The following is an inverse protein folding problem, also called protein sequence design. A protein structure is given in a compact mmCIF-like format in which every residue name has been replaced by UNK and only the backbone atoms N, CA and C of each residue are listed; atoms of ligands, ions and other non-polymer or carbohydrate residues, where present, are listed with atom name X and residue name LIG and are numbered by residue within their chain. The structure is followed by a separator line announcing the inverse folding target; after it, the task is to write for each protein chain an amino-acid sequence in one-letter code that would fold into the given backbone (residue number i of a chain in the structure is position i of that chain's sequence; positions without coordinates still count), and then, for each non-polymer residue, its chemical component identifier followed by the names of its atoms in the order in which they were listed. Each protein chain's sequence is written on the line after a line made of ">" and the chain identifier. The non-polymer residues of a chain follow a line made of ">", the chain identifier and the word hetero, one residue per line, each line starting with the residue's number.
data_IF_556014361697
#
_entry.id   IF_556014361697
#
_cell.length_a   1.000
_cell.length_b   1.000
_cell.length_c   1.000
_cell.angle_alpha   90.00
_cell.angle_beta   90.00
_cell.angle_gamma   90.00
#
_symmetry.space_group_name_H-M   'P 1'
#
loop_
_entity.id
_entity.type
_entity.pdbx_description
1 polymer ?
#
# COMPACT_ATOMS: atom_id res chain seq x y z
N UNK A 1 -16.99 -1.39 -9.82
CA UNK A 1 -15.63 -1.91 -9.91
C UNK A 1 -14.86 -2.95 -8.80
N UNK A 2 -14.74 -4.22 -9.13
CA UNK A 2 -14.51 -5.32 -8.26
C UNK A 2 -13.71 -5.13 -7.71
N UNK A 3 -12.71 -5.19 -6.35
CA UNK A 3 -11.15 -5.18 -5.82
C UNK A 3 -11.25 -6.55 -5.53
N UNK A 4 -10.11 -7.05 -5.75
CA UNK A 4 -9.28 -8.22 -5.88
C UNK A 4 -8.61 -8.56 -4.70
N UNK A 5 -8.59 -9.61 -4.50
CA UNK A 5 -7.09 -9.94 -3.30
C UNK A 5 -6.01 -9.63 -4.10
N UNK A 6 -6.03 -10.03 -5.44
CA UNK A 6 -4.81 -9.68 -6.39
C UNK A 6 -4.59 -7.90 -6.28
N UNK A 7 -5.17 -7.40 -6.88
CA UNK A 7 -5.39 -5.88 -6.38
C UNK A 7 -4.57 -5.08 -5.20
N UNK A 8 -5.05 -5.26 -3.90
CA UNK A 8 -4.99 -5.40 -2.55
C UNK A 8 -3.28 -5.67 -2.48
N UNK A 9 -3.05 -6.68 -2.78
CA UNK A 9 -1.45 -7.77 -3.38
C UNK A 9 -0.72 -6.38 -3.82
N UNK A 10 -1.33 -6.42 -4.39
CA UNK A 10 -0.16 -5.31 -5.79
C UNK A 10 0.15 -4.32 -5.12
N UNK A 11 -1.04 -3.27 -4.60
CA UNK A 11 -1.15 -2.22 -4.03
C UNK A 11 0.39 -2.50 -2.42
N UNK A 12 0.06 -3.59 -1.83
CA UNK A 12 0.76 -3.80 -0.64
C UNK A 12 2.54 -3.80 -1.30
N UNK A 13 2.81 -4.67 -2.20
CA UNK A 13 3.98 -5.14 -2.82
C UNK A 13 4.87 -3.90 -3.15
N UNK A 14 3.56 -2.27 -3.83
CA UNK A 14 4.56 -1.26 -3.86
C UNK A 14 4.58 -0.71 -3.04
N UNK A 15 3.50 -0.76 -2.06
CA UNK A 15 4.03 -0.08 -0.57
C UNK A 15 5.34 -0.41 0.06
N UNK A 16 5.15 -1.56 -0.32
CA UNK A 16 6.77 -2.52 0.38
C UNK A 16 8.11 -2.49 -0.23
N UNK A 17 7.88 -2.41 -1.41
CA UNK A 17 8.83 -1.77 -2.53
C UNK A 17 9.48 -0.89 -2.17
N UNK A 18 8.85 0.18 -2.25
CA UNK A 18 8.90 1.33 -2.13
C UNK A 18 9.38 2.45 -0.84
N UNK A 19 9.50 1.86 -0.29
CA UNK A 19 9.87 2.34 1.59
C UNK A 19 11.08 3.00 1.67
N UNK A 20 11.04 4.14 2.02
CA UNK A 20 12.10 5.08 2.32
C UNK A 20 11.76 5.47 3.89
N UNK A 21 13.01 5.34 4.69
CA UNK A 21 13.41 6.02 5.91
C UNK A 21 13.84 7.40 6.13
N UNK A 22 13.14 7.93 6.38
CA UNK A 22 13.58 9.41 6.81
C UNK A 22 13.64 10.08 8.44
N UNK A 23 14.17 10.74 8.73
CA UNK A 23 13.60 10.70 10.77
C UNK A 23 13.24 9.54 11.55
N UNK A 24 13.45 8.77 11.19
CA UNK A 24 13.49 7.39 12.22
C UNK A 24 11.84 6.88 11.36
N UNK A 25 10.96 7.66 10.56
CA UNK A 25 10.01 6.92 9.97
C UNK A 25 10.13 6.05 8.58
N UNK A 26 9.53 5.11 8.53
CA UNK A 26 9.67 4.10 7.11
C UNK A 26 8.41 4.48 6.45
N UNK A 27 8.07 4.74 5.39
CA UNK A 27 6.75 4.80 4.66
C UNK A 27 7.19 4.52 3.20
N UNK A 28 5.61 4.44 2.46
CA UNK A 28 6.10 4.67 1.00
C UNK A 28 5.72 5.66 0.38
N UNK A 29 7.33 5.92 -0.48
CA UNK A 29 7.59 7.27 -1.47
C UNK A 29 6.78 7.83 -2.51
N UNK A 30 5.75 6.76 -2.89
CA UNK A 30 4.85 6.55 -3.89
C UNK A 30 3.51 7.58 -3.53
N UNK A 31 2.81 7.99 -4.37
CA UNK A 31 1.69 8.84 -4.26
C UNK A 31 0.37 7.70 -4.75
N UNK A 32 -0.65 8.30 -4.55
CA UNK A 32 -1.65 7.10 -5.17
C UNK A 32 -1.45 7.42 -6.54
N UNK A 33 -1.35 8.37 -7.09
CA UNK A 33 -1.08 8.54 -8.84
C UNK A 33 -0.19 8.04 -9.50
N UNK A 34 1.20 7.86 -8.82
CA UNK A 34 2.24 6.83 -9.48
C UNK A 34 2.21 5.43 -9.25
N UNK A 35 1.31 5.06 -8.06
CA UNK A 35 0.96 3.67 -7.81
C UNK A 35 -0.15 3.32 -8.65
N UNK A 36 -0.79 4.22 -9.36
CA UNK A 36 -1.78 4.33 -10.49
C UNK A 36 -0.85 3.64 -11.59
N UNK A 37 0.05 4.70 -12.05
CA UNK A 37 0.80 4.47 -13.02
C UNK A 37 1.26 2.61 -13.59
N UNK A 38 2.08 3.20 -12.01
CA UNK A 38 2.78 1.36 -11.60
C UNK A 38 1.96 0.27 -12.41
N UNK A 39 0.42 0.82 -11.85
CA UNK A 39 -0.51 -0.89 -12.05
C UNK A 39 -1.24 -0.46 -12.90
N UNK A 40 -0.89 -0.01 -14.05
CA UNK A 40 -1.55 0.78 -15.49
C UNK A 40 -3.19 0.68 -15.31
N UNK A 41 -3.83 1.38 -14.00
CA UNK A 41 -5.00 2.00 -13.59
C UNK A 41 -5.17 3.05 -13.01
N UNK A 42 -6.21 3.35 -13.08
CA UNK A 42 -6.89 4.59 -12.46
C UNK A 42 -6.37 4.84 -10.75
N UNK A 43 -6.36 6.23 -10.91
CA UNK A 43 -6.33 6.60 -9.10
C UNK A 43 -7.11 6.14 -8.23
N UNK A 44 -8.32 6.88 -8.82
CA UNK A 44 -9.37 5.90 -8.01
C UNK A 44 -9.67 4.59 -7.34
N UNK A 45 -9.22 4.09 -8.61
CA UNK A 45 -8.95 2.33 -8.04
C UNK A 45 -8.03 2.27 -6.94
N UNK A 46 -7.18 2.58 -7.03
CA UNK A 46 -5.82 2.97 -5.61
C UNK A 46 -6.53 3.38 -4.33
N UNK A 47 -7.08 4.48 -4.85
CA UNK A 47 -7.97 5.40 -3.60
C UNK A 47 -9.02 4.52 -2.64
N UNK A 48 -9.59 3.49 -4.01
CA UNK A 48 -10.51 2.44 -3.23
C UNK A 48 -9.68 1.24 -3.04
N UNK A 49 -8.69 1.02 -3.31
CA UNK A 49 -7.71 -0.17 -2.50
C UNK A 49 -7.30 0.29 -1.30
N UNK A 50 -6.82 1.43 -1.41
CA UNK A 50 -5.82 2.11 0.15
C UNK A 50 -7.20 2.14 0.77
N UNK A 51 -8.17 2.69 0.92
CA UNK A 51 -9.10 3.14 1.98
C UNK A 51 -9.41 1.44 2.73
N UNK A 52 -9.86 -0.27 1.76
CA UNK A 52 -9.91 -0.88 1.93
C UNK A 52 -9.43 -1.63 2.96
N UNK A 53 -7.53 -1.60 2.55
CA UNK A 53 -6.09 -2.15 3.09
C UNK A 53 -6.27 -1.67 4.26
N UNK A 54 -6.89 -0.20 5.05
CA UNK A 54 -6.64 0.46 6.12
C UNK A 54 -7.70 0.41 6.93
N UNK A 55 -8.72 -0.20 6.23
CA UNK A 55 -9.79 -0.61 7.02
C UNK A 55 -9.75 -2.13 7.03
N UNK A 56 -9.14 -2.90 6.38
CA UNK A 56 -8.92 -3.99 7.02
C UNK A 56 -7.56 -4.80 7.91
N UNK A 57 -7.03 -3.65 8.30
CA UNK A 57 -5.71 -3.55 9.45
C UNK A 57 -4.32 -3.88 8.23
N UNK A 58 -4.34 -3.67 7.49
CA UNK A 58 -3.15 -3.98 6.27
C UNK A 58 -2.15 -2.84 6.08
N UNK A 59 -2.76 -1.66 6.75
CA UNK A 59 -1.46 -0.60 5.86
C UNK A 59 -2.14 0.90 7.13
N UNK A 60 -1.38 1.57 7.57
CA UNK A 60 -1.41 2.58 8.08
C UNK A 60 -1.32 4.14 7.29
N UNK A 61 -1.89 4.99 7.16
CA UNK A 61 -1.89 6.11 6.66
C UNK A 61 -0.51 6.77 7.58
N UNK A 62 0.45 7.98 7.16
CA UNK A 62 1.39 8.81 8.11
C UNK A 62 0.70 9.91 8.46
N UNK A 63 0.34 10.53 9.45
CA UNK A 63 0.48 11.57 10.04
C UNK A 63 1.13 12.73 9.09
N UNK A 64 0.92 13.67 8.52
CA UNK A 64 1.31 14.45 7.62
C UNK A 64 0.67 15.08 6.70
N UNK A 65 0.89 16.18 6.09
CA UNK A 65 0.31 17.06 5.26
C UNK A 65 0.55 16.30 4.11
N UNK A 66 1.38 15.25 3.53
CA UNK A 66 1.44 14.49 2.09
C UNK A 66 1.07 13.14 3.09
N UNK A 67 -0.34 12.54 2.61
CA UNK A 67 -1.20 10.90 2.50
C UNK A 67 -0.10 10.05 2.15
N UNK A 68 1.33 9.72 3.16
CA UNK A 68 1.74 7.90 2.60
C UNK A 68 1.39 7.09 3.29
N UNK A 69 1.96 5.86 2.71
CA UNK A 69 1.30 4.43 3.60
C UNK A 69 2.49 4.04 4.32
N UNK A 70 2.41 2.95 5.55
CA UNK A 70 3.01 1.64 5.52
C UNK A 70 2.25 0.77 5.71
N UNK A 71 3.23 -0.07 5.79
CA UNK A 71 2.17 -1.89 5.93
C UNK A 71 2.65 -1.88 7.53
N UNK A 72 1.30 -2.63 7.93
CA UNK A 72 1.17 -3.10 9.67
C UNK A 72 1.52 -4.30 9.75
N UNK A 73 2.40 -4.67 10.75
CA UNK A 73 2.68 -6.14 11.03
C UNK A 73 1.93 -7.31 10.18
N UNK A 74 0.43 -7.28 10.33
CA UNK A 74 -0.32 -7.72 9.97
C UNK A 74 -0.48 -7.78 8.66
N UNK A 75 -0.53 -6.50 7.89
CA UNK A 75 0.53 -6.24 6.41
C UNK A 75 1.47 -7.35 5.81
N UNK A 76 2.31 -6.95 6.44
CA UNK A 76 4.22 -7.63 6.13
C UNK A 76 3.42 -9.04 6.62
N UNK A 77 3.15 -9.76 7.41
CA UNK A 77 2.94 -11.09 7.41
C UNK A 77 2.09 -11.57 6.38
N UNK A 78 1.16 -11.32 5.88
CA UNK A 78 0.30 -11.79 4.71
C UNK A 78 1.57 -11.83 3.76
N UNK A 79 2.44 -10.61 3.25
CA UNK A 79 3.13 -10.61 2.14
C UNK A 79 3.87 -11.54 2.32
N UNK A 80 4.57 -11.89 3.66
CA UNK A 80 5.75 -12.89 3.65
C UNK A 80 5.39 -14.00 3.39
N UNK A 81 4.08 -14.54 4.16
CA UNK A 81 3.40 -16.07 4.03
C UNK A 81 2.93 -16.16 2.54
N UNK A 82 3.04 -15.29 1.57
CA UNK A 82 2.75 -15.59 0.02
C UNK A 82 3.97 -15.19 -0.47
N UNK A 83 5.20 -15.17 -0.37
CA UNK A 83 6.00 -14.96 -0.89
C UNK A 83 6.96 -16.34 -0.37
N UNK A 84 6.82 -17.05 0.48
CA UNK A 84 7.48 -18.61 0.69
C UNK A 84 6.83 -19.51 0.29
N UNK A 85 5.69 -20.02 -0.62
CA UNK A 85 4.94 -20.83 -1.26
C UNK A 85 5.76 -20.83 -2.53
#
# INVERSE_FOLDING_TARGET
>A
MKITNRNKLEVMNLIHNNRRTTLNETYCSLSQQEMAEYLCCNRNKVSCIICRLIDEGYIIPRNGKVRRYALTTKGKDVLMNLNTK
#
